data_IF_875334414968
#
_entry.id   IF_875334414968
#
_cell.length_a   1.000
_cell.length_b   1.000
_cell.length_c   1.000
_cell.angle_alpha   90.00
_cell.angle_beta   90.00
_cell.angle_gamma   90.00
#
_symmetry.space_group_name_H-M   'P 1'
#
loop_
_entity.id
_entity.type
_entity.pdbx_description
1 polymer ?
#
# COMPACT_ATOMS: atom_id res chain seq x y z
N UNK A 1 -20.27 -2.88 -14.99
CA UNK A 1 -18.66 -3.62 -15.38
C UNK A 1 -18.22 -4.48 -14.28
N UNK A 2 -17.66 -5.41 -14.29
CA UNK A 2 -17.61 -6.51 -13.15
C UNK A 2 -16.06 -6.10 -12.09
N UNK A 3 -16.56 -5.85 -11.13
CA UNK A 3 -16.08 -5.02 -9.84
C UNK A 3 -14.94 -6.36 -9.01
N UNK A 4 -13.34 -6.21 -9.57
CA UNK A 4 -12.57 -6.62 -8.43
C UNK A 4 -12.25 -6.26 -6.76
N UNK A 5 -12.49 -6.93 -6.43
CA UNK A 5 -12.40 -7.09 -4.34
C UNK A 5 -11.09 -6.97 -4.37
N UNK A 6 -10.28 -6.70 -3.53
CA UNK A 6 -9.25 -7.13 -2.74
C UNK A 6 -9.41 -7.29 -1.48
N UNK A 7 -9.22 -8.24 -0.67
CA UNK A 7 -9.91 -8.33 0.69
C UNK A 7 -8.09 -8.57 1.51
N UNK A 8 -7.86 -7.59 2.32
CA UNK A 8 -6.78 -7.54 3.02
C UNK A 8 -6.51 -8.79 3.79
N UNK A 9 -4.90 -8.98 4.56
CA UNK A 9 -4.94 -10.52 5.37
C UNK A 9 -5.88 -10.46 6.60
N UNK A 10 -5.59 -9.11 7.43
CA UNK A 10 -5.68 -8.59 8.59
C UNK A 10 -7.42 -8.29 8.77
N UNK A 11 -8.14 -9.97 8.57
CA UNK A 11 -9.67 -9.55 8.81
C UNK A 11 -10.75 -10.00 10.13
N UNK A 12 -9.41 -10.55 11.23
CA UNK A 12 -9.56 -11.07 11.82
C UNK A 12 -10.08 -13.03 11.85
N UNK A 13 -10.09 -14.13 12.80
CA UNK A 13 -10.30 -15.91 12.42
C UNK A 13 -9.21 -16.37 12.56
N UNK A 14 -9.05 -17.35 12.71
CA UNK A 14 -7.88 -18.26 12.46
C UNK A 14 -6.76 -18.10 13.16
N UNK A 15 -6.56 -17.20 13.88
CA UNK A 15 -5.51 -16.72 14.80
C UNK A 15 -4.83 -15.63 14.00
N UNK A 16 -5.03 -15.29 13.44
CA UNK A 16 -4.61 -13.83 12.46
C UNK A 16 -4.62 -12.70 12.99
N UNK A 17 -3.82 -11.41 13.34
CA UNK A 17 -3.76 -10.38 13.94
C UNK A 17 -5.13 -9.31 13.46
N UNK A 18 -6.06 -8.90 13.87
CA UNK A 18 -7.70 -8.16 13.61
C UNK A 18 -7.01 -6.89 13.19
N UNK A 19 -7.32 -6.13 12.52
CA UNK A 19 -7.09 -4.80 11.98
C UNK A 19 -7.57 -3.93 13.40
N UNK A 20 -6.52 -3.09 13.70
CA UNK A 20 -6.70 -1.86 14.37
C UNK A 20 -7.65 -0.41 13.80
N UNK A 21 -8.90 -1.09 13.68
CA UNK A 21 -9.79 -0.20 12.79
C UNK A 21 -9.74 1.57 13.12
N UNK A 22 -9.83 1.99 14.41
CA UNK A 22 -9.75 3.11 14.93
C UNK A 22 -8.14 3.49 14.42
N UNK A 23 -7.22 3.18 14.48
CA UNK A 23 -6.08 3.71 13.69
C UNK A 23 -5.94 3.65 12.26
N UNK A 24 -6.64 2.77 11.91
CA UNK A 24 -7.09 2.65 10.22
C UNK A 24 -7.44 3.87 10.24
N UNK A 25 -8.89 4.24 10.72
CA UNK A 25 -9.71 5.43 10.42
C UNK A 25 -8.99 6.13 10.18
N UNK A 26 -8.29 6.74 11.68
CA UNK A 26 -7.67 7.89 11.46
C UNK A 26 -6.55 8.02 10.43
N UNK A 27 -5.53 7.31 10.00
CA UNK A 27 -5.13 6.95 8.66
C UNK A 27 -5.84 7.44 7.68
N UNK A 28 -7.10 6.80 6.71
CA UNK A 28 -7.68 7.19 5.99
C UNK A 28 -8.23 8.45 6.07
N UNK A 29 -8.45 9.14 7.72
CA UNK A 29 -9.00 10.46 7.86
C UNK A 29 -7.64 11.43 7.06
N UNK A 30 -6.53 11.38 7.40
CA UNK A 30 -5.67 11.97 7.21
C UNK A 30 -5.26 12.09 5.52
N UNK A 31 -5.04 11.20 5.18
CA UNK A 31 -5.11 10.67 3.99
C UNK A 31 -6.40 11.86 2.70
N UNK A 32 -7.56 11.38 3.32
CA UNK A 32 -8.62 12.09 2.81
C UNK A 32 -8.74 13.68 2.86
N UNK A 33 -8.19 14.46 4.02
CA UNK A 33 -7.82 15.81 3.73
C UNK A 33 -6.53 15.66 3.02
N UNK A 34 -5.40 15.35 2.54
CA UNK A 34 -4.89 15.60 1.42
C UNK A 34 -5.19 15.81 0.31
N UNK A 35 -6.18 14.50 0.09
CA UNK A 35 -6.65 14.34 -1.24
C UNK A 35 -7.49 15.02 -2.52
N UNK A 36 -7.74 16.29 -1.20
CA UNK A 36 -8.65 17.32 -1.80
C UNK A 36 -8.07 17.67 -3.10
N UNK A 37 -6.86 18.01 -3.41
CA UNK A 37 -5.71 19.17 -4.16
C UNK A 37 -5.39 18.89 -5.33
N UNK A 38 -5.74 17.08 -6.01
CA UNK A 38 -5.41 16.39 -7.00
C UNK A 38 -6.45 16.51 -8.13
N UNK A 39 -6.68 16.89 -9.42
CA UNK A 39 -7.04 17.49 -10.51
C UNK A 39 -6.91 15.73 -11.86
N UNK A 40 -7.92 16.26 -12.61
CA UNK A 40 -8.05 14.78 -13.63
C UNK A 40 -6.87 15.37 -15.04
N UNK A 41 -6.01 15.92 -14.40
CA UNK A 41 -5.09 15.85 -15.88
C UNK A 41 -3.44 14.81 -15.36
N UNK A 42 -3.53 14.57 -13.63
CA UNK A 42 -2.86 13.65 -13.12
C UNK A 42 -3.02 12.22 -12.98
N UNK A 43 -4.20 11.75 -13.35
CA UNK A 43 -4.66 10.27 -13.77
C UNK A 43 -3.86 10.20 -15.12
N UNK A 44 -3.69 10.63 -15.96
CA UNK A 44 -2.94 10.07 -17.74
C UNK A 44 -1.48 9.71 -17.62
N UNK A 45 -0.82 11.04 -16.88
CA UNK A 45 0.78 10.83 -16.61
C UNK A 45 1.20 9.98 -15.11
N UNK A 46 0.54 9.38 -14.72
CA UNK A 46 0.37 8.59 -13.87
C UNK A 46 0.00 7.16 -14.32
N UNK A 47 -0.23 7.07 -15.32
CA UNK A 47 -0.86 5.52 -16.01
C UNK A 47 0.58 5.20 -16.91
N UNK A 48 1.27 6.11 -17.03
CA UNK A 48 2.26 6.14 -18.39
C UNK A 48 3.48 6.09 -17.61
N UNK A 49 3.61 6.51 -16.28
CA UNK A 49 4.75 6.19 -15.57
C UNK A 49 4.47 5.16 -14.71
N UNK A 50 3.47 4.60 -14.47
CA UNK A 50 3.09 3.27 -13.94
C UNK A 50 3.59 1.91 -14.57
N UNK A 51 3.30 2.52 -16.10
CA UNK A 51 3.87 1.26 -17.36
C UNK A 51 5.18 1.48 -17.31
N UNK A 52 6.07 1.61 -16.63
CA UNK A 52 7.39 1.92 -17.01
C UNK A 52 8.10 1.34 -15.50
N UNK A 53 7.75 1.87 -14.81
CA UNK A 53 8.51 1.26 -13.15
C UNK A 53 8.26 -0.04 -12.47
N UNK A 54 8.28 -0.72 -12.13
CA UNK A 54 8.36 -1.55 -11.44
C UNK A 54 7.64 -1.35 -9.96
N UNK A 55 6.57 -1.23 -9.74
CA UNK A 55 5.57 -0.68 -8.57
C UNK A 55 6.34 -1.49 -7.29
N UNK A 56 7.17 -2.38 -7.48
CA UNK A 56 7.20 -4.10 -6.24
C UNK A 56 8.54 -3.05 -5.42
N UNK A 57 8.23 -3.60 -4.07
CA UNK A 57 9.49 -3.71 -2.95
C UNK A 57 10.03 -4.96 -3.28
N UNK A 58 10.72 -5.78 -3.60
CA UNK A 58 11.63 -7.04 -2.91
C UNK A 58 12.00 -6.84 -1.29
N UNK A 59 11.97 -7.96 -0.93
CA UNK A 59 12.57 -7.62 0.63
C UNK A 59 13.61 -8.66 0.15
N UNK A 60 14.23 -8.87 -1.14
CA UNK A 60 15.78 -9.34 -1.14
C UNK A 60 16.48 -8.37 -1.11
N UNK A 61 16.31 -7.05 -1.62
CA UNK A 61 17.08 -6.01 -1.55
C UNK A 61 17.72 -5.40 -0.26
N UNK A 62 16.85 -5.76 1.07
CA UNK A 62 16.70 -5.34 2.47
C UNK A 62 16.96 -6.53 3.37
N UNK A 63 18.19 -6.97 3.10
CA UNK A 63 18.37 -8.15 4.20
C UNK A 63 18.88 -7.71 5.37
N UNK A 64 19.15 -6.13 5.65
CA UNK A 64 19.60 -5.97 7.28
C UNK A 64 18.99 -4.75 7.42
N UNK A 65 18.84 -4.79 8.49
CA UNK A 65 18.25 -3.42 9.58
C UNK A 65 18.86 -2.38 9.06
N UNK A 66 19.75 -1.63 9.06
CA UNK A 66 20.19 -0.51 8.32
C UNK A 66 19.32 -0.54 6.98
N UNK A 67 19.75 -1.29 6.12
CA UNK A 67 18.83 -1.12 4.93
C UNK A 67 17.07 -0.98 5.19
N UNK A 68 16.79 -2.00 5.78
CA UNK A 68 15.44 -1.82 6.51
C UNK A 68 14.83 -0.47 6.80
N UNK A 69 15.92 0.70 7.41
CA UNK A 69 15.31 1.62 8.19
C UNK A 69 15.55 2.63 6.59
N UNK A 70 16.50 2.70 5.94
CA UNK A 70 17.16 3.33 4.71
C UNK A 70 15.43 3.62 3.81
N UNK A 71 15.11 1.93 3.65
CA UNK A 71 13.59 1.66 3.26
C UNK A 71 12.45 2.22 3.61
N UNK A 72 12.59 2.44 4.77
CA UNK A 72 11.70 2.95 5.72
C UNK A 72 11.36 4.33 4.92
N UNK A 73 12.73 5.69 5.21
CA UNK A 73 13.05 6.82 4.62
C UNK A 73 12.17 6.84 3.39
N UNK A 74 12.69 6.01 2.45
CA UNK A 74 12.22 6.50 1.34
C UNK A 74 10.42 6.11 1.12
N UNK A 75 10.34 4.97 1.34
CA UNK A 75 8.80 4.88 1.93
C UNK A 75 7.91 6.35 2.42
N UNK A 76 8.29 7.10 3.45
CA UNK A 76 8.08 8.04 3.72
C UNK A 76 8.28 9.34 2.72
N UNK A 77 9.51 9.10 2.47
CA UNK A 77 9.61 10.05 0.98
C UNK A 77 8.54 9.81 -0.13
N UNK A 78 7.83 8.80 -0.24
CA UNK A 78 7.34 8.33 -1.54
C UNK A 78 5.45 9.00 -1.21
N UNK A 79 5.07 8.73 0.30
CA UNK A 79 4.05 9.27 0.56
C UNK A 79 4.26 10.90 0.72
N UNK A 80 4.99 11.58 -0.31
CA UNK A 80 4.80 12.89 -0.16
C UNK A 80 4.95 13.21 -1.48
N UNK A 81 4.99 12.42 -2.83
CA UNK A 81 5.24 12.49 -4.21
C UNK A 81 3.48 12.99 -4.14
N UNK A 82 3.24 13.23 -5.66
CA UNK A 82 1.74 12.99 -5.97
C UNK A 82 1.18 11.79 -6.25
N UNK A 83 -0.11 11.75 -5.69
CA UNK A 83 -0.64 10.46 -5.45
C UNK A 83 -1.62 10.34 -6.99
N UNK A 84 -1.53 8.85 -7.25
CA UNK A 84 -1.73 8.40 -8.57
C UNK A 84 -3.24 7.43 -7.75
N UNK A 85 -3.65 6.86 -8.99
CA UNK A 85 -5.28 6.19 -8.61
C UNK A 85 -5.00 4.99 -7.36
N UNK A 86 -3.52 4.25 -7.64
CA UNK A 86 -3.32 3.50 -6.44
C UNK A 86 -2.48 4.05 -4.86
N UNK A 87 -2.10 4.99 -5.37
CA UNK A 87 -1.36 5.81 -4.01
C UNK A 87 -1.89 5.92 -2.72
N UNK A 88 -2.91 6.02 -2.70
CA UNK A 88 -3.91 6.26 -1.77
C UNK A 88 -4.13 5.50 -0.50
N UNK A 89 -4.44 4.11 -1.37
CA UNK A 89 -4.53 2.64 -0.87
C UNK A 89 -3.37 2.20 -0.26
N UNK A 90 -2.45 2.28 -1.18
CA UNK A 90 -1.01 1.93 -0.51
C UNK A 90 -0.41 2.29 1.17
N UNK A 91 -0.67 3.98 0.58
CA UNK A 91 0.06 4.78 1.33
C UNK A 91 -0.83 4.81 2.48
N UNK A 92 -1.77 4.62 2.84
CA UNK A 92 -3.15 3.96 3.61
C UNK A 92 -2.78 3.17 4.51
N UNK A 93 -2.16 1.69 3.88
CA UNK A 93 -1.52 0.63 4.34
C UNK A 93 -0.22 0.95 4.90
N UNK A 94 0.73 1.87 4.44
CA UNK A 94 2.03 1.94 4.62
C UNK A 94 2.01 2.75 6.04
N UNK A 95 1.55 3.60 6.46
CA UNK A 95 1.17 4.70 7.28
C UNK A 95 0.45 3.78 8.86
N UNK A 96 -0.56 2.96 8.20
CA UNK A 96 -1.36 2.14 9.36
C UNK A 96 0.08 1.16 9.71
N UNK A 97 0.80 0.61 9.30
CA UNK A 97 2.00 -0.25 9.96
C UNK A 97 2.44 0.40 10.36
N UNK A 98 3.37 1.72 10.06
CA UNK A 98 3.88 2.72 11.07
C UNK A 98 3.39 2.97 11.98
N UNK A 99 2.19 3.28 12.32
CA UNK A 99 1.39 3.63 13.33
C UNK A 99 1.20 2.44 14.31
N UNK A 100 0.79 1.47 13.87
CA UNK A 100 0.41 0.00 15.06
C UNK A 100 1.80 -0.56 15.29
N UNK A 101 2.80 -0.69 14.53
CA UNK A 101 3.93 -1.62 14.65
C UNK A 101 4.86 -0.97 15.87
N UNK A 102 5.80 -1.51 16.93
CA UNK A 102 6.41 -0.85 17.67
C UNK A 102 7.97 -0.25 17.44
N UNK A 103 8.44 -0.44 16.35
CA UNK A 103 9.67 0.27 15.56
C UNK A 103 9.72 -0.35 14.03
N UNK A 104 10.63 0.52 13.82
CA UNK A 104 10.88 0.69 12.17
C UNK A 104 11.31 -0.50 11.48
N UNK A 105 11.66 -1.81 11.77
CA UNK A 105 12.29 -2.83 11.43
C UNK A 105 10.79 -3.56 11.38
N UNK A 106 9.93 -3.36 12.31
CA UNK A 106 8.45 -4.59 12.38
C UNK A 106 7.54 -3.61 11.70
N UNK A 107 7.78 -2.56 11.43
CA UNK A 107 6.89 -1.68 10.17
C UNK A 107 7.13 -2.17 8.80
N UNK A 108 8.69 -1.99 8.87
CA UNK A 108 8.98 -2.48 7.16
C UNK A 108 9.34 -4.09 6.77
N UNK A 109 8.79 -5.10 7.87
CA UNK A 109 8.66 -6.43 7.55
C UNK A 109 7.21 -6.42 7.50
N UNK A 110 6.46 -5.78 8.04
CA UNK A 110 4.61 -5.76 7.58
C UNK A 110 4.78 -5.14 6.81
N UNK A 111 4.70 -4.00 6.15
CA UNK A 111 5.11 -3.77 4.71
C UNK A 111 5.41 -4.82 3.30
N UNK A 112 6.58 -5.13 3.38
CA UNK A 112 7.13 -5.91 2.81
C UNK A 112 6.44 -7.12 2.76
N UNK A 113 5.52 -7.79 4.10
CA UNK A 113 4.80 -8.66 3.93
C UNK A 113 3.36 -8.72 3.63
N UNK A 114 3.15 -7.74 3.72
CA UNK A 114 1.42 -7.28 3.24
C UNK A 114 1.15 -5.97 2.46
N UNK A 115 1.97 -5.27 2.37
CA UNK A 115 1.74 -3.69 1.12
C UNK A 115 3.65 -3.55 0.64
N UNK A 116 3.84 -5.04 -0.36
CA UNK A 116 4.93 -4.20 -0.60
C UNK A 116 5.25 -3.57 -2.41
N UNK A 117 4.58 -2.28 -2.21
CA UNK A 117 4.37 -1.57 -2.93
C UNK A 117 4.93 -0.01 -3.21
N UNK A 118 5.49 0.79 -4.01
CA UNK A 118 5.93 1.88 -3.59
C UNK A 118 4.48 2.70 -3.79
N UNK A 119 4.16 3.86 -3.08
CA UNK A 119 2.81 4.33 -3.43
C UNK A 119 2.56 4.93 -4.85
N UNK A 120 3.87 5.93 -4.95
CA UNK A 120 4.19 6.91 -6.11
C UNK A 120 4.22 6.11 -7.25
N UNK A 121 4.27 4.81 -7.73
CA UNK A 121 4.89 3.60 -8.72
C UNK A 121 3.91 2.52 -8.87
N UNK A 122 2.84 2.26 -8.25
CA UNK A 122 2.02 1.03 -8.42
C UNK A 122 0.99 1.30 -9.54
N UNK A 123 1.69 0.47 -10.58
CA UNK A 123 -0.07 0.11 -11.22
C UNK A 123 -1.23 -0.93 -10.90
N UNK A 124 -2.63 -0.45 -10.83
CA UNK A 124 -3.60 -1.34 -10.38
C UNK A 124 -2.96 -2.98 -10.81
N UNK A 125 -2.92 -3.38 -11.80
CA UNK A 125 -2.83 -4.35 -12.57
C UNK A 125 -1.66 -5.29 -11.12
N UNK A 126 -0.58 -5.00 -11.76
CA UNK A 126 0.76 -4.80 -10.80
C UNK A 126 0.54 -5.27 -9.37
N UNK A 127 -0.16 -4.41 -8.79
CA UNK A 127 -0.54 -4.08 -7.48
C UNK A 127 -1.53 -5.83 -7.01
N UNK A 128 -2.63 -5.78 -7.82
CA UNK A 128 -3.39 -7.42 -7.51
C UNK A 128 -2.49 -8.66 -8.16
N UNK A 129 -1.77 -8.33 -8.94
CA UNK A 129 -0.63 -9.94 -8.94
C UNK A 129 0.20 -9.93 -7.56
N UNK A 130 1.28 -8.74 -7.24
CA UNK A 130 1.06 -9.05 -6.21
C UNK A 130 0.88 -8.98 -4.75
N UNK A 131 -0.66 -8.32 -4.44
CA UNK A 131 -0.67 -8.62 -2.90
C UNK A 131 -1.80 -9.79 -3.22
N UNK A 132 -2.06 -10.45 -4.12
CA UNK A 132 -2.38 -12.14 -4.06
C UNK A 132 -1.02 -12.76 -3.74
N UNK A 133 -0.43 -12.65 -4.44
CA UNK A 133 0.95 -13.62 -3.29
C UNK A 133 1.47 -13.13 -1.90
N UNK A 134 0.91 -12.13 -1.23
CA UNK A 134 0.69 -11.35 -0.06
C UNK A 134 -0.23 -12.02 0.54
N UNK A 135 -1.20 -12.90 0.29
CA UNK A 135 -2.50 -13.00 1.62
C UNK A 135 -3.56 -12.30 0.83
N UNK A 136 -3.54 -11.65 0.06
CA UNK A 136 -4.82 -10.52 -0.04
C UNK A 136 -5.67 -12.09 -1.31
N UNK A 137 -6.94 -11.48 -0.66
CA UNK A 137 -8.01 -12.56 -1.37
C UNK A 137 -8.35 -11.69 -2.55
N UNK A 138 -8.54 -12.04 -3.79
CA UNK A 138 -9.34 -11.92 -5.06
C UNK A 138 -10.54 -12.28 -5.23
N UNK A 139 -11.31 -11.15 -5.10
CA UNK A 139 -12.49 -11.78 -5.41
C UNK A 139 -13.45 -11.38 -6.61
N UNK A 140 -13.76 -12.13 -7.71
CA UNK A 140 -14.48 -11.10 -9.09
C UNK A 140 -15.94 -12.00 -9.16
N UNK A 141 -16.55 -10.82 -9.73
CA UNK A 141 -17.90 -10.99 -9.41
C UNK A 141 -18.17 -10.60 -8.22
N UNK A 142 -18.39 -9.43 -7.87
CA UNK A 142 -19.37 -8.48 -7.01
C UNK A 142 -20.37 -7.93 -7.77
N UNK A 143 -21.42 -8.94 -8.04
CA UNK A 143 -22.93 -8.28 -8.63
C UNK A 143 -23.23 -7.90 -7.03
N UNK A 144 -23.40 -6.45 -7.51
CA UNK A 144 -23.97 -5.56 -6.09
C UNK A 144 -25.43 -6.07 -6.17
#
# INVERSE_FOLDING_TARGET
VPMKILLHPLRGGRGQEELDHDAFEEVIMEAAGESKKYGKLTAVNSFLQSVVQQGTISPGDYPTKEKREQLMEKIRKSWTARPICASVAVKCWQKYFEKTCDDTEETVQRILDVMPHWCDKSAPSAMVKTLTQHGWVLLINFDG
#
